data_IF_235628751944
#
_entry.id   IF_235628751944
#
_cell.length_a   1.000
_cell.length_b   1.000
_cell.length_c   1.000
_cell.angle_alpha   90.00
_cell.angle_beta   90.00
_cell.angle_gamma   90.00
#
_symmetry.space_group_name_H-M   'P 1'
#
loop_
_entity.id
_entity.type
_entity.pdbx_description
1 polymer ?
#
# COMPACT_ATOMS: atom_id res chain seq x y z
N UNK A 1 21.65 20.41 -1.52
CA UNK A 1 21.10 18.76 -0.77
C UNK A 1 19.94 18.74 -1.82
N UNK A 2 20.79 17.21 -2.54
CA UNK A 2 20.00 16.47 -3.31
C UNK A 2 18.93 15.97 -2.49
N UNK A 3 17.33 16.98 -3.20
CA UNK A 3 16.43 16.11 -3.04
C UNK A 3 16.05 15.02 -3.12
N UNK A 4 15.73 14.07 -1.91
CA UNK A 4 15.65 12.96 -2.34
C UNK A 4 14.02 12.96 -2.46
N UNK A 5 14.16 11.94 -3.30
CA UNK A 5 12.69 11.63 -3.79
C UNK A 5 12.03 10.60 -2.58
N UNK A 6 11.18 10.69 -2.32
CA UNK A 6 10.43 9.50 -1.54
C UNK A 6 9.37 8.97 -2.35
N UNK A 7 9.51 7.52 -3.05
CA UNK A 7 9.23 6.73 -3.49
C UNK A 7 8.33 5.54 -2.73
N UNK A 8 7.02 5.29 -2.50
CA UNK A 8 6.30 4.77 -2.24
C UNK A 8 5.84 4.01 -2.68
N UNK A 9 5.57 2.63 -2.23
CA UNK A 9 4.19 1.76 -2.58
C UNK A 9 3.16 1.98 -2.00
N UNK A 10 2.09 1.83 -2.15
CA UNK A 10 0.90 1.62 -1.48
C UNK A 10 -0.16 0.64 -1.98
N UNK A 11 0.15 -0.85 -1.39
CA UNK A 11 -0.49 -1.56 -1.22
C UNK A 11 -2.38 -1.17 -0.78
N UNK A 12 -3.25 -1.95 -1.43
CA UNK A 12 -5.12 -1.77 -0.59
C UNK A 12 -5.28 -2.93 -1.04
N UNK A 13 -5.65 -4.10 0.13
CA UNK A 13 -6.33 -4.90 -0.23
C UNK A 13 -7.40 -4.19 0.18
N UNK A 14 -8.54 -4.69 -1.28
CA UNK A 14 -9.76 -3.80 -1.81
C UNK A 14 -10.84 -5.36 -1.34
N UNK A 15 -10.74 -6.27 -0.71
CA UNK A 15 -11.58 -7.48 0.19
C UNK A 15 -12.69 -6.57 0.95
N UNK A 16 -14.16 -7.21 0.82
CA UNK A 16 -14.93 -6.56 1.51
C UNK A 16 -14.89 -6.40 2.94
N UNK A 17 -14.36 -6.74 3.87
CA UNK A 17 -13.91 -5.76 5.15
C UNK A 17 -12.78 -5.24 5.65
N UNK A 18 -12.13 -4.34 4.18
CA UNK A 18 -11.34 -3.67 4.44
C UNK A 18 -11.97 -2.00 4.14
N UNK A 19 -13.19 -1.88 3.57
CA UNK A 19 -13.45 -1.17 2.68
C UNK A 19 -14.10 0.21 3.38
N UNK A 20 -14.50 -0.04 4.53
CA UNK A 20 -15.07 1.13 5.35
C UNK A 20 -13.63 1.57 5.56
N UNK A 21 -12.53 1.59 6.25
CA UNK A 21 -11.56 1.85 7.11
C UNK A 21 -10.20 2.69 6.06
N UNK A 22 -10.58 2.52 4.84
CA UNK A 22 -9.60 3.55 3.17
C UNK A 22 -9.82 4.44 3.48
N UNK A 23 -10.81 4.98 4.12
CA UNK A 23 -10.63 6.86 3.51
C UNK A 23 -10.23 7.64 4.81
N UNK A 24 -9.94 6.69 6.18
CA UNK A 24 -9.37 7.94 7.26
C UNK A 24 -8.04 7.61 7.20
N UNK A 25 -7.47 6.33 6.58
CA UNK A 25 -5.90 6.35 6.11
C UNK A 25 -5.54 7.26 5.48
N UNK A 26 -6.16 7.54 3.98
CA UNK A 26 -5.59 8.30 2.60
C UNK A 26 -5.55 9.62 3.20
N UNK A 27 -6.57 9.90 4.47
CA UNK A 27 -6.07 11.39 4.83
C UNK A 27 -4.75 11.11 5.80
N UNK A 28 -4.55 10.51 6.30
CA UNK A 28 -3.25 10.52 7.46
C UNK A 28 -1.85 10.42 6.03
N UNK A 29 -2.30 9.33 5.24
CA UNK A 29 -0.76 9.10 4.26
C UNK A 29 -1.28 10.85 3.56
N UNK A 30 -2.00 11.65 2.84
CA UNK A 30 -1.75 12.41 2.46
C UNK A 30 -1.39 13.23 3.51
N UNK A 31 -1.50 13.38 4.78
CA UNK A 31 -0.51 14.33 5.90
C UNK A 31 0.62 14.23 6.16
N UNK A 32 1.31 13.00 5.75
CA UNK A 32 2.66 12.30 5.34
C UNK A 32 2.91 13.04 4.80
N UNK A 33 2.81 12.52 3.73
CA UNK A 33 2.96 13.08 1.81
C UNK A 33 3.02 14.36 1.64
N UNK A 34 2.30 15.33 2.76
CA UNK A 34 2.64 16.69 2.38
C UNK A 34 3.73 17.36 3.14
N UNK A 35 4.41 16.51 3.91
CA UNK A 35 5.91 17.50 4.31
C UNK A 35 6.85 17.10 3.31
N UNK A 36 7.12 16.13 2.43
CA UNK A 36 8.01 16.13 1.52
C UNK A 36 7.88 16.93 0.47
N UNK A 37 8.98 16.97 -0.47
CA UNK A 37 9.25 17.99 -1.57
C UNK A 37 9.12 17.56 -2.91
N UNK A 38 9.45 15.74 -2.52
CA UNK A 38 9.41 15.31 -4.03
C UNK A 38 8.65 13.92 -3.58
N UNK A 39 7.73 14.03 -4.17
CA UNK A 39 6.99 12.32 -3.61
C UNK A 39 6.45 11.53 -5.11
N UNK A 40 6.57 10.04 -5.24
CA UNK A 40 6.12 9.31 -5.93
C UNK A 40 5.38 8.40 -5.77
N UNK A 41 4.62 8.28 -5.90
CA UNK A 41 3.10 7.09 -5.23
C UNK A 41 2.88 6.38 -5.92
N UNK A 42 3.23 4.92 -6.09
CA UNK A 42 2.83 3.67 -6.83
C UNK A 42 1.57 3.35 -5.59
N UNK A 43 0.19 3.21 -6.11
CA UNK A 43 -1.05 2.49 -5.36
C UNK A 43 -1.46 1.33 -6.65
N UNK A 44 -1.06 0.09 -5.79
CA UNK A 44 -1.62 -1.09 -6.26
C UNK A 44 -2.75 -1.70 -5.22
N UNK A 45 -3.67 -1.84 -6.25
CA UNK A 45 -5.29 -2.30 -5.65
C UNK A 45 -5.17 -3.82 -5.89
N UNK A 46 -5.41 -4.77 -4.77
CA UNK A 46 -5.75 -5.80 -4.64
C UNK A 46 -6.41 -6.67 -3.72
N UNK A 47 -7.08 -7.81 -4.15
CA UNK A 47 -8.30 -8.63 -3.53
C UNK A 47 -7.19 -10.54 -3.94
N UNK A 48 -7.67 -10.93 -4.56
CA UNK A 48 -7.11 -12.86 -5.10
C UNK A 48 -5.97 -12.17 -6.13
N UNK A 49 -5.72 -11.09 -6.82
CA UNK A 49 -5.09 -10.72 -8.02
C UNK A 49 -4.82 -9.08 -7.89
N UNK A 50 -3.92 -8.46 -8.65
CA UNK A 50 -3.72 -6.64 -9.06
C UNK A 50 -5.18 -6.18 -9.72
N UNK A 51 -6.09 -5.41 -8.74
CA UNK A 51 -7.16 -5.08 -9.84
C UNK A 51 -7.02 -3.68 -10.27
N UNK A 52 -5.86 -3.26 -10.09
CA UNK A 52 -5.62 -1.87 -10.58
C UNK A 52 -4.35 -1.63 -9.99
N UNK A 53 -3.09 -0.62 -11.01
CA UNK A 53 -2.08 0.12 -10.39
C UNK A 53 -2.06 1.21 -11.40
N UNK A 54 -2.10 2.36 -10.01
CA UNK A 54 -1.94 3.85 -11.07
C UNK A 54 -0.97 4.57 -9.77
N UNK A 55 -0.14 5.79 -10.72
CA UNK A 55 0.76 6.33 -10.30
C UNK A 55 -0.09 7.69 -9.79
N UNK A 56 0.56 8.39 -8.57
CA UNK A 56 0.38 9.52 -8.16
C UNK A 56 1.66 10.45 -7.52
N UNK A 57 1.69 11.81 -7.65
CA UNK A 57 2.28 12.30 -7.20
C UNK A 57 2.02 13.89 -6.23
N UNK A 58 2.84 14.53 -5.45
CA UNK A 58 2.46 15.48 -4.87
C UNK A 58 1.10 16.50 -5.27
N UNK A 59 1.16 16.98 -6.55
CA UNK A 59 0.12 17.47 -6.64
C UNK A 59 -1.52 16.63 -7.42
N UNK A 60 -1.58 14.89 -7.15
CA UNK A 60 -2.46 14.35 -6.95
C UNK A 60 -3.09 14.22 -6.10
N UNK A 61 -2.42 14.59 -4.45
CA UNK A 61 -2.88 13.94 -3.48
C UNK A 61 -4.43 14.23 -3.24
N UNK A 62 -4.70 14.96 -4.02
CA UNK A 62 -6.27 15.94 -3.77
C UNK A 62 -7.45 14.89 -4.55
N UNK A 63 -6.75 14.25 -5.62
CA UNK A 63 -7.43 13.12 -6.20
C UNK A 63 -7.60 11.34 -5.69
N UNK A 64 -6.54 11.29 -4.74
CA UNK A 64 -6.17 10.02 -4.18
C UNK A 64 -6.87 10.04 -3.05
N UNK A 65 -7.94 10.92 -2.44
CA UNK A 65 -9.10 11.13 -1.09
C UNK A 65 -10.50 10.68 -1.79
N UNK A 66 -10.45 10.96 -3.10
CA UNK A 66 -11.42 10.51 -4.13
C UNK A 66 -11.11 8.79 -4.32
N UNK A 67 -10.29 8.35 -4.41
CA UNK A 67 -10.33 7.03 -4.80
C UNK A 67 -11.12 5.98 -4.02
N UNK A 68 -11.42 5.35 -5.12
CA UNK A 68 -12.55 4.19 -4.56
C UNK A 68 -11.79 2.80 -5.06
N UNK A 69 -11.95 1.75 -4.17
CA UNK A 69 -11.52 0.28 -4.05
C UNK A 69 -12.57 -0.04 -5.35
N UNK A 70 -12.04 -1.46 -6.26
CA UNK A 70 -12.86 -2.31 -7.22
C UNK A 70 -12.29 -3.27 -6.80
N UNK A 71 -13.53 -4.24 -6.40
CA UNK A 71 -13.19 -5.90 -5.76
C UNK A 71 -14.06 -6.21 -4.99
N UNK A 72 -13.96 -7.43 -4.80
CA UNK A 72 -14.99 -8.16 -3.66
C UNK A 72 -14.79 -9.81 -3.98
N UNK A 73 -13.76 -10.21 -4.22
CA UNK A 73 -12.72 -11.06 -4.03
C UNK A 73 -12.46 -12.26 -2.51
N UNK A 74 -11.58 -12.99 -2.59
CA UNK A 74 -11.09 -13.56 -1.75
C UNK A 74 -9.75 -12.76 -1.61
N UNK A 75 -8.61 -13.17 -1.05
CA UNK A 75 -7.54 -12.34 -0.76
C UNK A 75 -5.79 -13.02 -0.85
N UNK A 76 -5.47 -12.56 -1.40
CA UNK A 76 -3.67 -13.16 -1.11
C UNK A 76 -2.85 -11.70 -1.70
N UNK A 77 -1.87 -11.38 -0.72
CA UNK A 77 -0.96 -10.36 -1.01
C UNK A 77 0.29 -10.69 -1.57
N UNK A 78 0.79 -12.34 -1.87
CA UNK A 78 1.63 -12.62 -2.53
C UNK A 78 1.59 -11.84 -4.27
N UNK A 79 0.73 -11.26 -4.74
CA UNK A 79 0.14 -10.79 -6.44
C UNK A 79 1.05 -9.05 -6.32
N UNK A 80 1.09 -8.63 -5.05
CA UNK A 80 1.75 -7.46 -5.00
C UNK A 80 3.08 -7.64 -4.66
N UNK A 81 4.19 -8.65 -4.22
CA UNK A 81 5.11 -9.13 -4.08
C UNK A 81 5.86 -8.95 -5.10
N UNK A 82 5.70 -10.19 -6.06
CA UNK A 82 5.47 -10.13 -7.18
C UNK A 82 5.89 -9.33 -7.97
N UNK A 83 4.28 -8.49 -8.20
CA UNK A 83 4.83 -7.42 -9.47
C UNK A 83 5.54 -6.32 -8.43
N UNK A 84 6.15 -6.23 -7.70
CA UNK A 84 7.32 -4.91 -7.14
C UNK A 84 8.42 -5.73 -7.43
N UNK A 85 8.76 -7.28 -7.53
CA UNK A 85 10.01 -7.95 -7.68
C UNK A 85 10.00 -7.71 -9.23
N UNK A 86 9.05 -7.54 -10.15
CA UNK A 86 9.36 -7.94 -11.67
C UNK A 86 9.46 -6.48 -11.99
N UNK A 87 8.63 -5.65 -11.45
CA UNK A 87 9.38 -4.22 -11.55
C UNK A 87 8.99 -3.97 -13.41
N UNK A 88 7.72 -4.14 -13.71
CA UNK A 88 6.68 -4.04 -15.01
C UNK A 88 6.97 -2.70 -15.46
N UNK A 89 6.81 -1.52 -14.74
CA UNK A 89 6.47 -0.24 -14.93
C UNK A 89 8.18 -0.14 -14.41
N UNK A 90 9.10 -0.18 -14.35
CA UNK A 90 10.49 0.56 -14.21
C UNK A 90 10.56 1.59 -13.17
N UNK A 91 9.88 1.53 -12.05
CA UNK A 91 9.97 2.40 -10.98
C UNK A 91 10.79 2.71 -10.16
N UNK A 92 11.44 0.97 -10.14
CA UNK A 92 12.56 0.26 -8.97
C UNK A 92 12.29 0.40 -7.82
N UNK A 93 13.28 -0.15 -6.80
CA UNK A 93 12.76 -0.33 -5.45
C UNK A 93 12.01 0.70 -5.02
N UNK A 94 11.13 0.25 -4.09
CA UNK A 94 10.40 1.67 -3.30
C UNK A 94 11.31 1.54 -1.56
N UNK A 95 11.14 3.09 -1.70
CA UNK A 95 11.52 3.23 0.07
C UNK A 95 10.95 2.48 0.79
N UNK A 96 9.73 2.51 0.86
CA UNK A 96 8.61 1.44 1.60
C UNK A 96 7.89 1.20 0.83
N UNK A 97 7.22 -0.73 1.26
CA UNK A 97 5.71 -0.49 0.96
C UNK A 97 4.92 -0.61 2.60
N UNK A 98 3.53 0.29 1.99
CA UNK A 98 2.67 0.44 3.03
C UNK A 98 1.68 -0.53 2.23
N UNK A 99 1.38 -1.39 3.08
CA UNK A 99 -0.02 -2.25 3.10
C UNK A 99 -1.20 -2.32 3.72
N UNK A 100 -2.48 -2.37 3.23
CA UNK A 100 -3.19 -1.69 4.19
C UNK A 100 -4.47 -3.27 3.89
N UNK A 101 -4.54 -3.93 5.32
CA UNK A 101 -5.84 -5.00 5.47
C UNK A 101 -5.58 -5.43 6.11
N UNK A 102 -7.16 -6.50 6.81
CA UNK A 102 -7.17 -6.61 7.74
C UNK A 102 -6.25 -7.71 8.12
N UNK A 103 -5.52 -8.23 7.39
CA UNK A 103 -3.90 -9.19 7.35
C UNK A 103 -4.78 -10.56 7.16
N UNK A 104 -6.11 -10.89 6.58
CA UNK A 104 -6.33 -12.29 6.22
C UNK A 104 -5.61 -12.69 4.80
N UNK A 105 -4.57 -12.54 4.22
CA UNK A 105 -4.31 -12.60 3.69
C UNK A 105 -2.69 -13.35 2.95
N UNK A 106 -2.25 -14.39 2.28
CA UNK A 106 -1.18 -15.34 2.16
C UNK A 106 -0.26 -13.64 1.50
N UNK A 107 0.88 -14.13 2.22
CA UNK A 107 2.18 -12.98 2.27
C UNK A 107 3.84 -13.97 1.93
N UNK A 108 4.45 -13.41 1.24
CA UNK A 108 5.46 -14.49 1.58
C UNK A 108 6.31 -14.87 2.67
N UNK A 109 7.01 -15.71 3.02
CA UNK A 109 7.18 -16.57 3.95
C UNK A 109 8.50 -15.70 4.51
N UNK A 110 9.45 -14.96 3.58
CA UNK A 110 10.54 -14.37 3.76
C UNK A 110 10.41 -12.89 3.93
N UNK A 111 10.70 -11.75 3.81
CA UNK A 111 10.90 -10.19 4.21
C UNK A 111 11.59 -9.79 2.70
N UNK A 112 10.96 -9.08 1.79
CA UNK A 112 11.69 -8.19 0.72
C UNK A 112 13.05 -7.20 1.21
N UNK A 113 13.25 -7.07 0.33
CA UNK A 113 14.65 -6.37 0.10
C UNK A 113 14.72 -4.81 0.72
N UNK A 114 13.25 -4.19 0.98
CA UNK A 114 12.59 -2.44 1.05
C UNK A 114 11.73 -3.25 2.41
N UNK A 115 11.66 -2.17 3.46
CA UNK A 115 10.48 -2.12 4.33
C UNK A 115 9.28 -2.63 3.59
N UNK A 116 8.25 -2.98 5.03
CA UNK A 116 7.55 -3.24 5.00
C UNK A 116 6.45 -2.72 6.05
N UNK A 117 5.36 -1.78 6.12
CA UNK A 117 4.49 -1.78 6.75
C UNK A 117 3.50 -1.95 6.91
N UNK A 118 2.64 -3.03 7.49
CA UNK A 118 1.21 -3.31 7.73
C UNK A 118 0.52 -2.29 8.62
N UNK A 119 -0.48 -1.73 8.24
CA UNK A 119 -1.62 -0.91 8.06
C UNK A 119 -2.89 -1.97 8.56
N UNK A 120 -3.07 -2.30 9.64
CA UNK A 120 -3.89 -3.24 9.76
C UNK A 120 -5.20 -2.30 10.37
N UNK A 121 -6.28 -3.36 10.31
CA UNK A 121 -7.25 -2.50 10.66
C UNK A 121 -7.47 -2.86 12.30
N UNK A 122 -8.78 -2.09 13.04
CA UNK A 122 -8.28 -2.31 14.56
C UNK A 122 -8.15 -3.69 14.87
N UNK A 123 -8.91 -4.77 14.29
CA UNK A 123 -8.95 -6.14 15.04
C UNK A 123 -8.68 -6.71 14.00
N UNK A 124 -7.64 -6.42 13.32
CA UNK A 124 -6.34 -6.89 11.65
C UNK A 124 -5.59 -7.99 12.98
N UNK A 125 -4.67 -8.86 11.96
CA UNK A 125 -3.91 -9.44 12.49
C UNK A 125 -2.25 -9.65 11.47
N UNK A 126 -1.26 -9.13 12.20
CA UNK A 126 -0.15 -9.63 10.79
C UNK A 126 0.25 -10.66 10.02
N UNK A 127 0.19 -10.60 8.99
CA UNK A 127 0.21 -11.81 8.08
C UNK A 127 1.13 -12.50 8.35
N UNK A 128 1.80 -12.15 8.69
CA UNK A 128 3.47 -12.62 8.50
C UNK A 128 4.36 -12.32 9.88
N UNK A 129 5.69 -12.72 10.03
CA UNK A 129 6.00 -12.26 11.38
C UNK A 129 7.19 -10.86 11.41
N UNK A 130 7.02 -10.88 9.75
CA UNK A 130 8.30 -9.83 9.82
C UNK A 130 7.73 -8.27 9.02
N UNK A 131 8.08 -7.25 9.15
CA UNK A 131 8.12 -5.89 8.84
C UNK A 131 6.88 -5.03 10.23
N UNK A 132 7.03 -4.01 10.04
CA UNK A 132 6.31 -3.11 11.05
C UNK A 132 4.83 -3.11 10.80
N UNK A 133 4.16 -3.14 12.10
CA UNK A 133 2.98 -3.36 12.31
C UNK A 133 2.42 -1.89 13.21
N UNK A 134 0.76 -1.55 12.46
CA UNK A 134 0.18 -0.20 12.42
C UNK A 134 -1.23 -0.72 12.72
N UNK A 135 -1.84 -0.48 13.82
CA UNK A 135 -3.43 -0.67 13.80
C UNK A 135 -4.14 0.56 13.81
N UNK A 136 -4.87 1.08 12.54
CA UNK A 136 -5.58 1.82 12.55
C UNK A 136 -6.38 2.08 13.73
N UNK A 137 -6.86 3.54 14.28
CA UNK A 137 -7.63 3.95 15.22
C UNK A 137 -8.67 4.45 15.34
#
# INVERSE_FOLDING_TARGET
RQGQCLRLTLAIDTSGSTLQDLPKFLAELTAILQGFEQVQLQVISCDASITDVSFYDKSDLAALTKWQAKGLGGTSFTPVFHYIADDPDHVGVPNALIFFTDGYGNAPVEAPAYPVIWVLSPDGEPPVKWGEVLHLQ
#
